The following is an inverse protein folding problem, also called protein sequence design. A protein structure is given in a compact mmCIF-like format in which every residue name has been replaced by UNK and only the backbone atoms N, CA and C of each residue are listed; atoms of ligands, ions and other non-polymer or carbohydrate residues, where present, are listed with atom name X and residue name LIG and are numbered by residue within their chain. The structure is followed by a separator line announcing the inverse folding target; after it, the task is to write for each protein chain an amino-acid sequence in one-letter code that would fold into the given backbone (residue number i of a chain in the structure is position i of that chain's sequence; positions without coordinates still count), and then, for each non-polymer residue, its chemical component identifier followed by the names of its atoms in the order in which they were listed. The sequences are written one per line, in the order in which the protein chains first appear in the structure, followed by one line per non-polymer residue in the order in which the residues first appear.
data_IF_879920205533
#
_entry.id   IF_879920205533
#
_cell.length_a   1.000
_cell.length_b   1.000
_cell.length_c   1.000
_cell.angle_alpha   90.00
_cell.angle_beta   90.00
_cell.angle_gamma   90.00
#
_symmetry.space_group_name_H-M   'P 1'
#
loop_
_entity.id
_entity.type
_entity.pdbx_description
1 polymer ?
#
# COMPACT_ATOMS: atom_id res chain seq x y z
N UNK A 1 -9.71 -34.95 -14.94
CA UNK A 1 -9.98 -33.73 -14.09
C UNK A 1 -10.04 -32.41 -14.92
N UNK A 2 -11.25 -31.89 -14.67
CA UNK A 2 -11.68 -30.60 -15.83
C UNK A 2 -10.71 -29.41 -15.74
N UNK A 3 -10.39 -29.11 -16.91
CA UNK A 3 -9.51 -27.66 -17.22
C UNK A 3 -10.27 -26.60 -16.42
N UNK A 4 -11.55 -26.72 -15.69
CA UNK A 4 -11.88 -25.59 -15.03
C UNK A 4 -10.73 -25.50 -13.60
N UNK A 5 -10.91 -26.93 -13.11
CA UNK A 5 -10.46 -27.38 -11.85
C UNK A 5 -8.63 -26.95 -12.00
N UNK A 6 -8.25 -27.23 -13.00
CA UNK A 6 -6.76 -26.71 -13.42
C UNK A 6 -6.56 -25.42 -13.50
N UNK A 7 -6.93 -24.50 -14.17
CA UNK A 7 -7.46 -23.11 -14.35
C UNK A 7 -7.45 -22.47 -12.56
N UNK A 8 -8.31 -23.06 -11.81
CA UNK A 8 -8.59 -22.29 -10.54
C UNK A 8 -7.05 -23.11 -9.60
N UNK A 9 -6.68 -23.83 -10.11
CA UNK A 9 -5.72 -23.86 -8.84
C UNK A 9 -4.50 -23.55 -9.26
N UNK A 10 -3.99 -23.14 -10.79
CA UNK A 10 -2.66 -22.45 -11.43
C UNK A 10 -3.26 -20.79 -10.65
N UNK A 11 -4.48 -20.19 -10.55
CA UNK A 11 -4.78 -18.91 -10.19
C UNK A 11 -4.30 -18.84 -8.10
N UNK A 12 -4.81 -19.82 -8.47
CA UNK A 12 -4.56 -19.62 -6.96
C UNK A 12 -3.00 -19.92 -6.43
N UNK A 13 -2.22 -20.90 -6.97
CA UNK A 13 -0.81 -20.71 -6.80
C UNK A 13 -0.13 -19.29 -7.13
N UNK A 14 -0.57 -19.11 -7.76
CA UNK A 14 -0.35 -17.16 -8.14
C UNK A 14 -0.45 -16.50 -7.64
N UNK A 15 -1.35 -16.73 -6.53
CA UNK A 15 -2.11 -15.59 -5.98
C UNK A 15 -2.67 -14.54 -6.47
N UNK A 16 -3.44 -15.01 -7.64
CA UNK A 16 -4.51 -14.25 -8.56
C UNK A 16 -5.95 -13.94 -8.28
N UNK A 17 -6.53 -14.03 -6.87
CA UNK A 17 -7.90 -14.16 -7.01
C UNK A 17 -9.14 -13.28 -7.68
N UNK A 18 -8.06 -11.97 -7.92
CA UNK A 18 -9.55 -11.11 -8.92
C UNK A 18 -9.28 -11.59 -10.06
N UNK A 19 -8.39 -11.84 -11.33
CA UNK A 19 -8.19 -12.84 -11.75
C UNK A 19 -9.23 -13.84 -12.12
N UNK A 20 -9.12 -14.59 -11.11
CA UNK A 20 -9.65 -16.33 -10.93
C UNK A 20 -11.17 -15.21 -10.91
N UNK A 21 -11.49 -14.46 -10.23
CA UNK A 21 -12.98 -14.07 -10.08
C UNK A 21 -13.41 -13.51 -11.42
N UNK A 22 -12.93 -13.01 -12.07
CA UNK A 22 -13.01 -12.07 -13.60
C UNK A 22 -13.02 -12.44 -14.88
N UNK A 23 -12.38 -13.89 -14.57
CA UNK A 23 -11.90 -14.52 -15.83
C UNK A 23 -13.02 -15.15 -16.56
N UNK A 24 -14.04 -15.81 -16.31
CA UNK A 24 -15.49 -16.14 -16.78
C UNK A 24 -15.91 -15.12 -17.43
N UNK A 25 -15.96 -13.96 -17.22
CA UNK A 25 -16.81 -12.73 -17.53
C UNK A 25 -15.97 -11.85 -19.12
N UNK A 26 -14.26 -12.56 -18.66
CA UNK A 26 -13.56 -11.81 -19.70
C UNK A 26 -13.85 -12.70 -20.73
N UNK A 27 -13.94 -14.38 -20.73
CA UNK A 27 -13.76 -15.18 -21.62
C UNK A 27 -14.97 -15.11 -22.43
N UNK A 28 -16.27 -15.27 -21.89
CA UNK A 28 -17.33 -14.59 -22.65
C UNK A 28 -16.98 -13.85 -23.46
N UNK A 29 -16.98 -12.20 -23.24
CA UNK A 29 -16.46 -10.98 -23.90
C UNK A 29 -15.51 -11.42 -24.63
N UNK A 30 -14.15 -12.28 -24.70
CA UNK A 30 -13.24 -12.48 -25.40
C UNK A 30 -13.86 -13.13 -27.15
N UNK A 31 -14.63 -13.88 -26.71
CA UNK A 31 -15.47 -14.53 -28.03
C UNK A 31 -16.59 -13.68 -28.35
N UNK A 32 -17.51 -13.23 -27.55
CA UNK A 32 -18.31 -12.21 -28.08
C UNK A 32 -18.03 -11.04 -29.55
N UNK A 33 -16.57 -10.64 -28.72
CA UNK A 33 -16.12 -9.28 -29.02
C UNK A 33 -14.54 -10.05 -30.12
N UNK A 34 -14.14 -11.06 -30.36
CA UNK A 34 -13.30 -11.88 -30.97
C UNK A 34 -12.09 -11.06 -30.74
N UNK A 35 -11.70 -11.15 -29.63
CA UNK A 35 -10.40 -10.74 -28.77
C UNK A 35 -9.53 -12.11 -29.56
N UNK A 36 -8.10 -11.39 -29.66
CA UNK A 36 -6.77 -12.41 -29.42
C UNK A 36 -6.83 -12.71 -28.73
N UNK A 37 -5.72 -13.69 -28.43
CA UNK A 37 -5.35 -14.27 -27.30
C UNK A 37 -4.76 -13.71 -26.57
N UNK A 38 -3.98 -12.55 -26.71
CA UNK A 38 -3.40 -11.92 -26.02
C UNK A 38 -3.70 -10.56 -25.29
N UNK A 39 -4.82 -9.95 -26.04
CA UNK A 39 -5.82 -9.06 -25.66
C UNK A 39 -6.60 -9.85 -23.98
N UNK A 40 -6.84 -10.98 -24.94
CA UNK A 40 -7.71 -11.64 -23.34
C UNK A 40 -6.72 -11.78 -22.57
N UNK A 41 -5.18 -12.49 -22.60
CA UNK A 41 -4.34 -12.38 -21.50
C UNK A 41 -3.96 -11.27 -20.78
N UNK A 42 -4.03 -10.16 -21.18
CA UNK A 42 -3.64 -8.71 -21.03
C UNK A 42 -5.22 -8.09 -20.24
N UNK A 43 -6.32 -8.45 -20.86
CA UNK A 43 -7.75 -8.05 -19.15
C UNK A 43 -7.30 -8.43 -17.80
N UNK A 44 -6.74 -10.45 -18.39
CA UNK A 44 -7.22 -11.00 -16.85
C UNK A 44 -6.01 -10.70 -16.06
N UNK A 45 -4.61 -10.60 -16.55
CA UNK A 45 -3.95 -10.06 -15.82
C UNK A 45 -3.52 -8.55 -15.35
N UNK A 46 -4.11 -7.77 -16.37
CA UNK A 46 -4.47 -6.28 -16.05
C UNK A 46 -5.54 -6.34 -14.33
N UNK A 47 -6.72 -6.92 -14.85
CA UNK A 47 -7.22 -6.85 -13.48
C UNK A 47 -7.05 -7.42 -12.25
N UNK A 48 -5.83 -8.37 -12.39
CA UNK A 48 -4.93 -8.79 -11.21
C UNK A 48 -4.41 -7.57 -10.72
N UNK A 49 -3.15 -7.04 -11.54
CA UNK A 49 -2.22 -6.08 -11.09
C UNK A 49 -3.33 -4.63 -10.62
N UNK A 50 -4.56 -4.33 -11.07
CA UNK A 50 -5.43 -3.27 -10.45
C UNK A 50 -6.56 -3.14 -9.40
N UNK A 51 -5.85 -4.65 -9.15
CA UNK A 51 -6.51 -5.49 -7.95
C UNK A 51 -5.77 -5.80 -6.75
N UNK A 52 -4.11 -5.65 -7.30
CA UNK A 52 -3.46 -5.39 -6.11
C UNK A 52 -2.96 -3.97 -5.62
N UNK A 53 -3.11 -3.11 -6.98
CA UNK A 53 -2.77 -1.95 -6.48
C UNK A 53 -3.91 -1.30 -5.62
N UNK A 54 -5.01 -1.42 -5.98
CA UNK A 54 -5.64 -1.23 -4.97
C UNK A 54 -5.96 -1.48 -3.48
N UNK A 55 -5.88 -2.53 -3.34
CA UNK A 55 -6.20 -3.55 -2.27
C UNK A 55 -5.09 -3.63 -1.83
N UNK A 56 -3.96 -4.21 -2.27
CA UNK A 56 -2.24 -3.83 -1.65
C UNK A 56 -2.28 -2.59 -0.68
N UNK A 57 -2.94 -1.30 -0.75
CA UNK A 57 -3.13 -0.15 0.03
C UNK A 57 -3.18 -0.59 1.41
N UNK A 58 -4.42 -0.84 1.24
CA UNK A 58 -5.70 -0.99 2.36
C UNK A 58 -4.92 -2.24 3.59
N UNK A 59 -4.28 -3.62 2.49
CA UNK A 59 -3.70 -4.28 3.80
C UNK A 59 -2.47 -4.18 3.96
N UNK A 60 -1.72 -3.02 3.36
CA UNK A 60 -0.11 -2.80 3.85
C UNK A 60 -0.84 -1.78 4.77
N UNK A 61 -1.69 -1.12 5.21
CA UNK A 61 -2.52 -0.07 6.06
C UNK A 61 -2.49 -0.98 7.50
N UNK A 62 -3.40 -1.86 6.99
CA UNK A 62 -4.13 -2.79 8.56
C UNK A 62 -2.53 -3.48 8.63
N UNK A 63 -1.90 -4.04 8.24
CA UNK A 63 -0.32 -4.50 8.45
C UNK A 63 0.27 -3.76 9.42
N UNK A 64 0.37 -2.20 9.28
CA UNK A 64 1.25 -1.04 9.93
C UNK A 64 0.60 -1.13 11.22
N UNK A 65 -0.30 -1.38 11.17
CA UNK A 65 -0.96 -1.08 12.56
C UNK A 65 -1.15 0.39 13.42
N UNK A 66 -1.61 1.51 12.78
CA UNK A 66 -1.28 2.86 12.74
C UNK A 66 -2.61 3.02 14.38
N UNK A 67 -2.24 3.31 15.03
CA UNK A 67 -3.87 3.96 16.39
C UNK A 67 -4.89 4.43 16.10
N UNK A 68 -4.59 5.51 14.22
CA UNK A 68 -5.83 6.19 14.20
C UNK A 68 -5.27 6.07 12.49
N UNK A 69 -6.48 6.42 12.05
CA UNK A 69 -6.43 6.43 10.23
C UNK A 69 -6.42 7.94 9.98
N UNK A 70 -5.40 8.50 9.23
CA UNK A 70 -4.85 10.00 9.45
C UNK A 70 -4.24 10.41 8.07
N UNK A 71 -4.97 11.55 7.24
CA UNK A 71 -4.35 11.53 6.13
C UNK A 71 -3.31 13.21 6.31
N UNK A 72 -2.94 13.29 4.77
CA UNK A 72 -2.41 14.96 4.77
C UNK A 72 -3.31 15.69 4.63
N UNK A 73 -4.11 15.76 4.21
CA UNK A 73 -5.21 16.56 3.73
C UNK A 73 -6.19 16.69 4.93
N UNK A 74 -6.30 15.84 5.94
CA UNK A 74 -6.88 16.48 7.21
C UNK A 74 -6.08 17.23 7.94
N UNK A 75 -5.00 17.49 8.02
CA UNK A 75 -3.88 17.94 8.85
C UNK A 75 -4.25 19.88 8.45
N UNK A 76 -4.30 20.22 9.63
CA UNK A 76 -4.69 21.78 10.06
C UNK A 76 -3.74 22.27 9.90
N UNK A 77 -2.95 23.36 9.10
CA UNK A 77 -1.81 24.09 8.51
C UNK A 77 -2.19 25.32 9.13
N UNK A 78 -3.33 25.58 9.48
CA UNK A 78 -3.53 26.75 9.84
C UNK A 78 -3.34 26.94 11.91
N UNK A 79 -3.67 26.09 12.14
CA UNK A 79 -3.15 25.82 13.84
C UNK A 79 -1.54 25.73 13.84
N UNK A 80 -0.78 24.56 12.60
CA UNK A 80 0.56 24.21 13.13
C UNK A 80 1.36 25.86 11.56
N UNK A 81 1.12 26.86 12.24
CA UNK A 81 1.60 27.71 11.49
C UNK A 81 3.52 27.54 11.16
N UNK A 82 4.30 27.17 11.60
CA UNK A 82 5.69 27.12 11.33
C UNK A 82 6.11 25.83 10.65
N UNK A 83 4.97 25.00 10.04
CA UNK A 83 5.61 24.34 8.86
C UNK A 83 4.80 24.29 7.89
N UNK A 84 5.57 24.19 6.95
CA UNK A 84 5.29 24.88 5.30
C UNK A 84 4.75 23.75 4.31
N UNK A 85 3.65 23.85 3.89
CA UNK A 85 2.58 23.15 3.12
C UNK A 85 3.36 22.72 2.62
N UNK A 86 3.97 23.32 1.35
CA UNK A 86 5.10 22.85 0.15
C UNK A 86 6.10 21.64 0.79
N UNK A 87 6.54 21.60 2.02
CA UNK A 87 7.39 20.92 2.52
C UNK A 87 6.77 19.19 3.07
N UNK A 88 5.50 19.08 3.28
CA UNK A 88 4.73 17.88 3.77
C UNK A 88 4.13 17.69 2.12
N UNK A 89 3.76 18.51 1.53
CA UNK A 89 3.36 18.10 0.28
C UNK A 89 3.99 17.43 -0.72
N UNK A 90 5.31 17.84 -0.63
CA UNK A 90 6.64 17.27 -1.38
C UNK A 90 7.51 15.50 -0.41
N UNK A 91 7.39 15.92 0.74
CA UNK A 91 7.54 14.88 2.07
C UNK A 91 6.29 13.50 0.97
N UNK A 92 4.64 13.94 1.08
CA UNK A 92 3.60 12.94 0.59
C UNK A 92 3.66 12.35 -0.46
N UNK A 93 5.21 13.07 -1.37
CA UNK A 93 5.46 12.03 -2.77
C UNK A 93 6.12 11.08 -2.65
N UNK A 94 6.65 10.71 -1.60
CA UNK A 94 7.62 9.75 -1.55
C UNK A 94 8.99 9.55 -1.49
N UNK A 95 9.50 11.19 -2.14
CA UNK A 95 11.06 10.72 -2.83
C UNK A 95 11.94 10.88 -2.01
N UNK A 96 11.88 10.85 -0.64
CA UNK A 96 12.89 10.48 0.42
C UNK A 96 13.02 9.09 0.73
N UNK A 97 11.87 7.97 0.18
CA UNK A 97 12.60 6.60 0.45
C UNK A 97 12.85 6.30 -0.28
N UNK A 98 12.93 6.86 -2.11
CA UNK A 98 13.85 6.57 -2.71
C UNK A 98 15.49 6.78 -2.88
N UNK A 99 15.69 7.72 -2.03
CA UNK A 99 16.55 8.61 -1.59
C UNK A 99 17.45 8.11 -0.41
N UNK A 100 16.39 7.01 0.01
CA UNK A 100 16.80 6.16 1.50
C UNK A 100 17.38 7.67 2.57
N UNK A 101 16.46 8.56 2.66
CA UNK A 101 16.99 9.66 3.46
C UNK A 101 15.44 9.56 4.78
N UNK A 102 15.95 10.16 5.84
CA UNK A 102 15.24 10.03 7.11
C UNK A 102 14.26 11.53 7.21
N UNK A 103 13.07 11.11 7.57
CA UNK A 103 12.23 12.78 7.77
C UNK A 103 12.11 12.39 9.74
N UNK A 104 12.63 13.44 10.56
CA UNK A 104 12.50 13.55 11.49
C UNK A 104 11.58 15.10 12.02
N UNK A 105 10.60 14.43 12.40
CA UNK A 105 9.63 15.78 12.90
C UNK A 105 9.43 15.84 14.32
N UNK A 106 10.28 17.33 14.43
CA UNK A 106 10.46 18.24 15.69
C UNK A 106 9.73 19.01 16.51
N UNK A 107 9.36 18.93 17.43
CA UNK A 107 8.67 20.12 18.30
C UNK A 107 8.37 19.67 19.12
N UNK A 108 7.47 20.72 19.97
CA UNK A 108 6.47 20.85 21.64
C UNK A 108 5.74 19.54 21.27
N UNK A 109 5.32 18.89 22.41
CA UNK A 109 3.94 17.67 22.47
C UNK A 109 2.61 18.28 21.68
N UNK A 110 2.05 17.50 21.07
CA UNK A 110 0.48 18.25 20.83
C UNK A 110 1.03 18.73 19.28
N UNK A 111 1.80 19.21 18.96
CA UNK A 111 1.93 19.93 17.66
C UNK A 111 1.63 18.89 16.41
N UNK A 112 0.87 17.89 16.01
CA UNK A 112 0.62 17.04 15.02
C UNK A 112 1.76 16.14 14.76
N UNK A 113 2.73 16.31 15.05
CA UNK A 113 4.04 14.84 14.57
C UNK A 113 3.47 13.83 14.24
N UNK A 114 2.73 13.24 15.19
CA UNK A 114 1.90 11.93 14.98
C UNK A 114 1.05 11.88 14.17
N UNK A 115 0.57 12.50 13.84
CA UNK A 115 -0.07 12.63 12.58
C UNK A 115 -0.07 12.61 11.32
N UNK A 116 1.19 13.96 11.12
CA UNK A 116 2.18 13.81 9.78
C UNK A 116 2.49 12.19 9.74
N UNK A 117 3.29 11.59 11.01
CA UNK A 117 3.62 10.43 10.55
C UNK A 117 3.35 8.91 10.26
N UNK A 118 1.38 9.27 10.70
CA UNK A 118 0.83 8.26 10.02
C UNK A 118 0.34 8.56 8.88
N UNK A 119 -0.14 9.53 8.07
CA UNK A 119 -0.06 10.24 7.22
C UNK A 119 0.59 10.00 6.25
N UNK A 120 2.43 10.31 6.60
CA UNK A 120 2.83 9.82 5.51
C UNK A 120 3.44 8.24 5.32
N UNK A 121 2.96 7.70 6.54
CA UNK A 121 2.85 6.26 6.31
C UNK A 121 1.55 5.46 5.54
N UNK A 122 0.43 6.40 5.87
CA UNK A 122 -0.62 5.89 4.98
C UNK A 122 -0.08 5.92 3.41
N UNK A 123 0.40 7.10 2.78
CA UNK A 123 0.69 7.43 1.88
C UNK A 123 1.57 6.35 1.43
N UNK A 124 2.68 6.24 1.81
CA UNK A 124 3.94 4.58 1.43
C UNK A 124 2.94 3.72 1.57
N UNK A 125 2.52 3.42 2.07
CA UNK A 125 1.09 1.96 2.45
C UNK A 125 0.45 2.24 1.01
N UNK A 126 -0.50 3.28 0.63
CA UNK A 126 -0.65 3.53 -0.81
C UNK A 126 0.10 2.99 -2.20
N UNK A 127 1.11 3.87 -2.16
CA UNK A 127 2.29 3.96 -2.81
C UNK A 127 3.02 2.64 -2.91
N UNK A 128 2.79 1.63 -2.48
CA UNK A 128 3.22 0.31 -2.58
C UNK A 128 3.92 -0.43 -1.44
N UNK A 129 4.37 0.45 -0.37
CA UNK A 129 5.36 0.15 0.44
C UNK A 129 5.19 -0.40 1.87
N UNK A 130 5.77 -1.59 2.39
CA UNK A 130 5.22 -1.63 3.38
C UNK A 130 6.20 -1.08 4.71
N UNK A 131 5.09 -0.60 5.33
CA UNK A 131 4.75 0.21 6.40
C UNK A 131 5.06 -0.40 7.66
N UNK A 132 6.17 -0.04 9.02
CA UNK A 132 5.96 -0.54 10.59
C UNK A 132 5.27 0.85 11.13
N UNK A 133 4.82 0.57 11.86
CA UNK A 133 4.65 1.73 13.37
C UNK A 133 4.40 1.15 14.48
N UNK A 134 5.28 2.14 15.22
CA UNK A 134 5.70 1.56 16.75
C UNK A 134 6.05 2.84 17.26
N UNK A 135 5.67 2.92 18.70
CA UNK A 135 6.16 4.29 19.74
C UNK A 135 7.72 3.35 19.69
N UNK A 136 8.31 4.71 20.46
CA UNK A 136 10.46 4.68 20.10
C UNK A 136 10.58 3.25 21.15
N UNK A 137 9.39 3.26 22.39
CA UNK A 137 10.13 2.12 22.97
C UNK A 137 10.15 0.94 22.31
N UNK A 138 8.86 0.69 21.32
CA UNK A 138 8.39 -0.62 21.02
C UNK A 138 9.52 -0.89 20.25
N UNK A 139 10.33 -0.05 19.38
CA UNK A 139 11.10 -0.35 18.37
C UNK A 139 12.30 -0.43 19.21
N UNK A 140 12.99 0.12 20.22
CA UNK A 140 14.20 -0.15 20.89
C UNK A 140 13.85 -2.16 21.54
N UNK A 141 12.74 -2.43 21.92
CA UNK A 141 12.65 -3.71 22.16
C UNK A 141 12.50 -4.58 20.99
N UNK A 142 12.04 -4.17 19.72
CA UNK A 142 11.97 -4.99 18.68
C UNK A 142 13.48 -5.26 18.04
N UNK A 143 13.98 -4.03 18.12
CA UNK A 143 15.57 -4.35 17.28
C UNK A 143 15.88 -5.07 17.89
N UNK A 144 16.11 -4.78 19.48
CA UNK A 144 16.87 -5.23 20.75
C UNK A 144 16.94 -7.16 20.31
N UNK A 145 15.26 -7.55 20.05
CA UNK A 145 15.01 -8.74 19.80
C UNK A 145 15.35 -8.96 18.91
N UNK A 146 15.39 -8.78 17.38
CA UNK A 146 15.98 -9.02 15.83
C UNK A 146 17.46 -9.67 16.02
N UNK A 147 17.94 -8.40 16.72
CA UNK A 147 19.63 -8.49 16.45
C UNK A 147 19.88 -9.64 18.11
N UNK A 148 19.15 -10.05 18.74
CA UNK A 148 19.54 -11.33 19.36
C UNK A 148 19.03 -12.93 18.64
N UNK A 149 18.47 -12.66 17.66
CA UNK A 149 17.82 -13.71 16.39
C UNK A 149 18.92 -13.79 15.81
N UNK A 150 19.58 -12.53 14.97
CA UNK A 150 20.10 -12.78 14.04
C UNK A 150 19.89 -11.98 13.00
#
# INVERSE_FOLDING_TARGET
MSRVSELSHLFRALKAPAAARAMPKLAERARSEEWSHERFLEAVLSTEVSSRESHGGEGRIRAARFGARKTLEEFDFTFQRSIKRQVIEHLGQLDFLHAKENVVLLGPPGTGKTHLAIALGIRACLGGHRVSFATATEWVARLGEAKRQG
#
